data_IF_883169946523
#
_entry.id   IF_883169946523
#
_cell.length_a   1.000
_cell.length_b   1.000
_cell.length_c   1.000
_cell.angle_alpha   90.00
_cell.angle_beta   90.00
_cell.angle_gamma   90.00
#
_symmetry.space_group_name_H-M   'P 1'
#
loop_
_entity.id
_entity.type
_entity.pdbx_description
1 polymer ?
#
# COMPACT_ATOMS: atom_id res chain seq x y z
N UNK A 1 6.97 -10.30 7.79
CA UNK A 1 7.06 -8.70 7.13
C UNK A 1 7.07 -9.35 5.87
N UNK A 2 8.62 -10.08 5.19
CA UNK A 2 9.16 -10.49 3.46
C UNK A 2 8.41 -11.33 2.83
N UNK A 3 7.74 -12.14 3.51
CA UNK A 3 7.00 -12.93 2.95
C UNK A 3 5.47 -12.23 2.49
N UNK A 4 4.96 -11.36 2.99
CA UNK A 4 4.10 -10.64 3.11
C UNK A 4 4.12 -9.44 1.94
N UNK A 5 5.12 -8.49 2.08
CA UNK A 5 5.40 -7.70 1.48
C UNK A 5 5.69 -8.38 -0.05
N UNK A 6 6.17 -9.78 -0.12
CA UNK A 6 6.11 -10.52 -1.44
C UNK A 6 5.36 -10.89 -2.04
N UNK A 7 4.39 -11.19 -1.61
CA UNK A 7 2.82 -11.65 -2.11
C UNK A 7 2.35 -10.75 -2.87
N UNK A 8 2.18 -9.28 -1.46
CA UNK A 8 1.43 -8.27 -1.53
C UNK A 8 2.27 -7.71 -2.96
N UNK A 9 3.06 -7.26 -2.70
CA UNK A 9 4.00 -6.45 -4.25
C UNK A 9 3.27 -7.45 -5.92
N UNK A 10 3.88 -8.82 -5.38
CA UNK A 10 3.60 -9.24 -6.95
C UNK A 10 1.93 -9.65 -7.45
N UNK A 11 1.31 -9.50 -6.66
CA UNK A 11 -0.37 -9.52 -6.41
C UNK A 11 -0.92 -8.65 -7.07
N UNK A 12 -0.77 -7.42 -5.98
CA UNK A 12 -1.19 -6.23 -6.40
C UNK A 12 -0.57 -5.99 -8.03
N UNK A 13 0.39 -5.81 -8.09
CA UNK A 13 1.16 -5.39 -9.78
C UNK A 13 0.64 -5.65 -10.70
N UNK A 14 0.84 -7.55 -10.26
CA UNK A 14 -0.22 -8.23 -11.29
C UNK A 14 -1.66 -7.57 -11.95
N UNK A 15 -2.36 -7.31 -10.58
CA UNK A 15 -3.90 -6.41 -10.68
C UNK A 15 -3.24 -5.93 -11.86
N UNK A 16 -2.46 -4.27 -11.64
CA UNK A 16 -2.16 -3.15 -12.45
C UNK A 16 -2.16 -3.46 -13.62
N UNK A 17 -0.67 -4.84 -14.10
CA UNK A 17 -0.69 -5.13 -15.51
C UNK A 17 -1.72 -5.72 -15.98
N UNK A 18 -2.36 -6.59 -15.44
CA UNK A 18 -3.29 -7.60 -16.19
C UNK A 18 -4.86 -6.77 -16.50
N UNK A 19 -4.79 -6.12 -17.94
CA UNK A 19 -6.01 -5.30 -18.17
C UNK A 19 -7.46 -5.72 -17.62
N UNK A 20 -7.83 -6.73 -17.58
CA UNK A 20 -9.13 -7.48 -17.00
C UNK A 20 -8.85 -7.09 -15.55
N UNK A 21 -8.02 -7.77 -14.91
CA UNK A 21 -8.28 -7.36 -13.32
C UNK A 21 -7.99 -6.00 -13.00
N UNK A 22 -7.51 -5.42 -13.64
CA UNK A 22 -7.65 -3.90 -13.36
C UNK A 22 -8.70 -2.92 -13.56
N UNK A 23 -9.38 -3.79 -14.67
CA UNK A 23 -10.90 -2.80 -15.20
C UNK A 23 -11.94 -3.27 -14.58
N UNK A 24 -12.05 -4.53 -13.98
CA UNK A 24 -13.36 -5.27 -13.27
C UNK A 24 -12.78 -5.30 -11.53
N UNK A 25 -11.70 -5.61 -11.36
CA UNK A 25 -11.51 -6.10 -9.91
C UNK A 25 -10.67 -4.74 -9.39
N UNK A 26 -9.59 -4.17 -9.46
CA UNK A 26 -8.96 -3.48 -9.05
C UNK A 26 -9.22 -2.34 -9.28
N UNK A 27 -9.76 -1.82 -10.52
CA UNK A 27 -10.24 -0.52 -10.34
C UNK A 27 -11.11 0.62 -9.45
N UNK A 28 -11.99 -0.50 -8.97
CA UNK A 28 -12.88 -0.35 -7.64
C UNK A 28 -12.07 0.20 -6.42
N UNK A 29 -10.88 0.00 -6.43
CA UNK A 29 -9.97 0.12 -5.07
C UNK A 29 -9.80 1.74 -5.36
N UNK A 30 -9.01 2.03 -7.00
CA UNK A 30 -8.45 3.19 -7.90
C UNK A 30 -9.62 4.13 -8.27
N UNK A 31 -10.84 3.97 -7.58
CA UNK A 31 -12.32 5.37 -7.44
C UNK A 31 -11.41 6.13 -6.11
N UNK A 32 -10.82 5.96 -5.36
CA UNK A 32 -10.31 6.57 -4.34
C UNK A 32 -8.75 7.44 -4.85
N UNK A 33 -9.25 8.17 -5.34
CA UNK A 33 -7.80 9.32 -6.01
C UNK A 33 -7.14 9.91 -5.51
N UNK A 34 -8.40 10.26 -4.19
CA UNK A 34 -7.54 10.78 -2.56
C UNK A 34 -7.80 9.54 -1.52
N UNK A 35 -6.62 9.40 -1.29
CA UNK A 35 -6.79 8.22 -0.15
C UNK A 35 -7.53 8.72 1.08
N UNK A 36 -8.20 7.73 2.11
CA UNK A 36 -8.67 8.17 3.58
C UNK A 36 -8.60 6.79 3.93
N UNK A 37 -8.79 6.95 5.60
CA UNK A 37 -8.49 5.66 6.24
C UNK A 37 -9.51 4.56 6.19
N UNK A 38 -10.52 4.84 6.27
CA UNK A 38 -11.87 3.68 5.61
C UNK A 38 -11.98 3.22 4.47
N UNK A 39 -11.02 4.21 3.60
CA UNK A 39 -11.04 3.91 2.04
C UNK A 39 -9.96 2.01 2.13
N UNK A 40 -9.33 2.42 3.06
CA UNK A 40 -8.12 1.35 2.91
C UNK A 40 -8.72 -0.47 2.40
N UNK A 41 -9.58 -0.70 2.59
CA UNK A 41 -9.94 -2.07 2.41
C UNK A 41 -11.29 -1.76 1.47
N UNK A 42 -11.62 -0.91 1.01
CA UNK A 42 -12.46 -0.52 -0.09
C UNK A 42 -12.16 -1.27 -1.26
N UNK A 43 -11.97 -2.22 -1.46
CA UNK A 43 -11.67 -2.87 -2.52
C UNK A 43 -12.72 -4.18 -3.24
N UNK A 44 -12.53 -4.55 -4.53
CA UNK A 44 -13.40 -6.13 -4.73
C UNK A 44 -13.29 -6.77 -3.73
N UNK A 45 -14.14 -7.80 -3.96
CA UNK A 45 -14.15 -9.01 -2.55
C UNK A 45 -12.74 -10.10 -3.68
N UNK A 46 -12.87 -10.22 -4.22
CA UNK A 46 -11.90 -10.73 -4.94
C UNK A 46 -10.84 -10.52 -5.02
N UNK A 47 -10.20 -9.48 -4.75
CA UNK A 47 -8.64 -8.43 -4.22
C UNK A 47 -8.51 -8.62 -2.86
N UNK A 48 -9.38 -8.21 -2.41
CA UNK A 48 -9.38 -9.11 -0.55
C UNK A 48 -9.21 -10.24 -0.26
N UNK A 49 -9.78 -11.38 -0.97
CA UNK A 49 -9.30 -12.69 -0.96
C UNK A 49 -7.71 -13.13 -1.28
N UNK A 50 -7.64 -12.42 -2.87
CA UNK A 50 -6.24 -12.96 -3.05
C UNK A 50 -4.79 -11.91 -2.27
N UNK A 51 -5.27 -10.32 -2.13
CA UNK A 51 -4.26 -9.89 -1.29
C UNK A 51 -4.47 -10.41 0.20
N UNK A 52 -5.33 -10.53 1.49
CA UNK A 52 -5.65 -10.12 2.24
C UNK A 52 -5.85 -12.06 3.13
N UNK A 53 -6.56 -12.82 2.30
CA UNK A 53 -6.49 -13.62 2.94
C UNK A 53 -5.61 -14.68 2.42
N UNK A 54 -5.38 -14.79 1.38
CA UNK A 54 -4.19 -15.54 0.93
C UNK A 54 -2.55 -14.97 0.91
N UNK A 55 -2.47 -13.92 0.98
CA UNK A 55 -1.32 -12.94 1.12
C UNK A 55 -1.61 -13.12 2.80
N UNK A 56 -1.95 -13.07 3.84
CA UNK A 56 -2.09 -13.86 5.31
C UNK A 56 -2.22 -14.71 5.26
N UNK A 57 -2.47 -15.74 4.82
CA UNK A 57 -2.30 -17.09 5.28
C UNK A 57 -1.05 -17.96 4.60
N UNK A 58 -0.28 -17.72 3.36
CA UNK A 58 0.92 -17.33 3.06
C UNK A 58 1.82 -17.04 3.77
N UNK A 59 1.75 -15.70 4.40
CA UNK A 59 2.13 -15.31 5.39
C UNK A 59 2.42 -15.83 6.85
N UNK A 60 1.60 -16.16 7.04
CA UNK A 60 0.84 -17.30 8.37
C UNK A 60 2.04 -18.60 8.29
N UNK A 61 1.72 -19.43 6.81
CA UNK A 61 2.61 -20.64 6.97
C UNK A 61 3.49 -20.27 6.50
N UNK A 62 4.17 -19.57 5.93
CA UNK A 62 5.75 -19.72 5.25
C UNK A 62 6.52 -19.04 6.34
N UNK A 63 5.98 -17.91 6.67
CA UNK A 63 7.14 -17.48 8.22
C UNK A 63 7.05 -18.81 9.19
N UNK A 64 6.26 -19.49 9.92
CA UNK A 64 6.19 -20.36 10.54
C UNK A 64 5.99 -19.89 12.06
N UNK A 65 5.43 -18.74 11.93
CA UNK A 65 4.76 -18.22 13.51
C UNK A 65 3.83 -18.66 13.89
N UNK A 66 3.81 -18.53 15.37
CA UNK A 66 2.53 -19.27 16.54
C UNK A 66 1.37 -18.03 15.88
N UNK A 67 0.27 -19.00 16.56
CA UNK A 67 -0.67 -18.27 16.55
C UNK A 67 -1.15 -17.12 17.09
N UNK A 68 -0.54 -16.80 18.46
CA UNK A 68 -0.08 -15.66 19.05
C UNK A 68 0.85 -14.47 18.48
N UNK A 69 1.63 -14.65 17.53
CA UNK A 69 2.81 -13.92 17.05
C UNK A 69 1.88 -13.59 15.88
N UNK A 70 1.30 -14.24 14.96
CA UNK A 70 0.25 -14.04 13.81
C UNK A 70 -1.11 -12.84 14.28
N UNK A 71 -1.49 -12.79 15.58
CA UNK A 71 -2.18 -12.07 15.94
C UNK A 71 -2.31 -10.69 15.96
N UNK A 72 -0.81 -10.46 16.94
CA UNK A 72 0.25 -9.25 16.59
C UNK A 72 0.54 -8.64 15.46
N UNK A 73 1.07 -10.18 14.73
CA UNK A 73 1.38 -9.29 13.34
C UNK A 73 0.56 -8.99 12.40
N UNK A 74 -0.94 -10.02 12.34
CA UNK A 74 -1.73 -9.02 11.91
C UNK A 74 -2.41 -7.73 12.09
N UNK A 75 -2.68 -7.44 13.07
CA UNK A 75 -3.43 -6.32 13.97
C UNK A 75 -2.12 -5.02 13.77
N UNK A 76 -0.94 -5.01 13.91
CA UNK A 76 0.14 -3.93 13.48
C UNK A 76 0.20 -4.04 11.79
N UNK A 77 0.02 -4.93 10.92
CA UNK A 77 -0.59 -5.30 9.47
C UNK A 77 -1.24 -4.25 8.73
N UNK A 78 -2.71 -4.37 9.88
CA UNK A 78 -3.80 -3.83 9.39
C UNK A 78 -4.16 -1.98 10.20
N UNK A 79 -2.88 -1.84 11.31
CA UNK A 79 -2.94 -0.54 11.22
C UNK A 79 -1.92 0.20 10.33
N UNK A 80 -0.85 -1.01 9.87
CA UNK A 80 0.06 0.24 8.64
C UNK A 80 -0.54 0.24 7.99
N UNK A 81 -1.55 -0.54 6.69
CA UNK A 81 -2.25 -0.27 5.63
C UNK A 81 -3.21 1.05 5.93
N UNK A 82 -4.26 1.00 7.41
CA UNK A 82 -4.91 2.03 7.49
C UNK A 82 -3.93 3.19 7.70
N UNK A 83 -2.58 3.27 8.19
CA UNK A 83 -1.97 4.63 7.91
C UNK A 83 -1.26 4.82 6.60
N UNK A 84 -1.30 3.59 5.64
CA UNK A 84 -0.55 4.34 4.40
C UNK A 84 -1.78 4.59 3.52
N UNK A 85 -3.10 4.63 3.96
CA UNK A 85 -4.17 4.85 3.18
C UNK A 85 -4.88 6.27 3.89
N UNK A 86 -4.38 6.80 5.21
CA UNK A 86 -4.97 7.35 5.70
C UNK A 86 -5.02 9.13 5.27
N UNK A 87 -4.30 9.64 4.16
CA UNK A 87 -3.73 10.54 3.87
C UNK A 87 -3.54 11.32 4.25
N UNK A 88 -3.17 11.27 5.79
CA UNK A 88 -2.73 12.43 6.88
C UNK A 88 -1.70 12.08 6.86
N UNK A 89 -0.50 13.19 7.23
CA UNK A 89 1.24 13.59 7.23
C UNK A 89 0.94 14.05 8.60
N UNK A 90 0.85 13.10 9.53
CA UNK A 90 0.46 13.47 11.00
C UNK A 90 2.23 13.76 11.88
N UNK A 91 2.23 15.08 12.18
CA UNK A 91 3.84 15.48 13.15
C UNK A 91 4.14 14.05 13.89
N UNK A 92 5.02 13.37 14.34
CA UNK A 92 5.54 12.41 15.18
C UNK A 92 4.82 10.81 14.70
N UNK A 93 4.70 10.73 13.39
CA UNK A 93 4.01 9.68 13.19
C UNK A 93 5.41 8.80 12.88
N UNK A 94 5.21 8.03 13.98
CA UNK A 94 6.65 6.75 14.61
C UNK A 94 6.73 5.71 12.89
N UNK A 95 5.13 5.13 12.12
CA UNK A 95 5.20 4.57 10.99
C UNK A 95 6.56 4.93 10.11
N UNK A 96 6.04 6.74 9.54
CA UNK A 96 6.92 6.88 8.72
C UNK A 96 8.66 6.98 8.82
N UNK A 97 9.30 6.80 9.90
CA UNK A 97 10.67 7.07 10.80
C UNK A 97 10.77 5.52 10.03
N UNK A 98 10.18 4.20 10.69
CA UNK A 98 10.52 2.85 9.78
C UNK A 98 10.57 2.26 8.88
N UNK A 99 9.53 2.61 8.21
CA UNK A 99 9.29 2.51 6.36
C UNK A 99 8.44 3.74 5.78
N UNK A 100 9.33 3.34 4.30
CA UNK A 100 9.42 4.10 3.44
C UNK A 100 8.26 3.83 2.41
N UNK A 101 7.04 3.07 2.77
CA UNK A 101 5.68 3.08 2.49
C UNK A 101 5.09 3.63 3.24
N UNK A 102 4.41 4.85 3.11
CA UNK A 102 3.72 5.58 3.88
C UNK A 102 2.55 6.43 3.48
N UNK A 103 2.07 7.21 3.61
CA UNK A 103 0.78 7.96 3.23
C UNK A 103 1.39 8.40 1.90
N UNK A 104 2.30 9.48 1.89
CA UNK A 104 2.87 9.85 0.60
C UNK A 104 3.17 9.01 -0.47
N UNK A 105 3.20 7.87 -0.34
CA UNK A 105 4.30 6.80 -1.21
C UNK A 105 2.85 6.34 -2.06
N UNK A 106 1.82 6.19 -0.96
CA UNK A 106 0.34 5.48 -1.11
C UNK A 106 -0.21 6.20 -2.11
N UNK A 107 -0.39 7.63 -1.70
CA UNK A 107 -1.39 8.53 -2.28
C UNK A 107 -0.72 8.65 -3.48
N UNK A 108 1.11 8.95 -3.81
CA UNK A 108 1.23 9.14 -5.52
C UNK A 108 0.70 7.92 -6.28
N UNK A 109 0.66 6.49 -5.82
CA UNK A 109 0.41 5.35 -6.20
C UNK A 109 -1.03 5.37 -6.69
N UNK A 110 -2.49 5.82 -5.90
CA UNK A 110 -3.98 6.37 -6.21
C UNK A 110 -3.75 7.47 -7.38
N UNK A 111 -3.25 8.77 -7.22
CA UNK A 111 -3.28 9.59 -7.77
C UNK A 111 -3.31 8.49 -9.80
N UNK A 112 -3.97 9.80 -10.48
CA UNK A 112 -4.16 8.81 -11.99
C UNK A 112 -2.92 8.31 -12.86
N UNK A 113 -1.78 9.43 -12.89
CA UNK A 113 -0.57 9.61 -12.88
C UNK A 113 0.80 8.32 -12.72
N UNK A 114 0.03 8.33 -11.01
CA UNK A 114 0.90 7.20 -10.45
C UNK A 114 0.83 5.50 -10.26
N UNK A 115 -0.26 5.16 -10.98
CA UNK A 115 -1.11 3.76 -11.07
C UNK A 115 -0.02 2.86 -11.68
N UNK A 116 0.71 3.43 -12.51
CA UNK A 116 2.18 2.50 -12.82
C UNK A 116 3.30 2.60 -11.77
N UNK A 117 3.41 2.59 -10.55
CA UNK A 117 4.10 2.73 -10.06
C UNK A 117 3.84 2.64 -8.16
N UNK A 118 4.94 2.20 -7.54
CA UNK A 118 4.71 2.37 -5.90
C UNK A 118 3.82 1.34 -5.75
N UNK A 119 3.85 -0.09 -6.46
CA UNK A 119 3.03 -0.93 -5.62
C UNK A 119 3.26 -1.77 -4.44
N UNK A 120 4.35 -1.57 -3.71
CA UNK A 120 4.54 -2.88 -2.84
C UNK A 120 3.71 -2.24 -1.40
N UNK A 121 3.40 -3.03 -0.26
CA UNK A 121 2.36 -3.12 0.37
C UNK A 121 2.58 -3.93 1.32
N UNK A 122 2.63 -3.98 2.74
CA UNK A 122 2.16 -2.34 3.46
C UNK A 122 3.57 -1.87 4.03
N UNK A 123 4.87 -2.59 4.18
CA UNK A 123 6.05 -2.38 4.87
C UNK A 123 6.60 -1.71 4.36
N UNK A 124 7.63 -2.13 3.35
CA UNK A 124 8.63 -2.04 2.79
C UNK A 124 8.85 -1.80 1.28
N UNK A 125 9.05 -0.71 0.68
CA UNK A 125 9.49 -0.44 -0.68
C UNK A 125 10.60 -1.39 -1.98
N UNK A 126 10.76 -2.42 -1.17
CA UNK A 126 11.88 -3.01 -1.71
C UNK A 126 11.90 -3.21 -3.00
N UNK A 127 10.62 -4.12 -3.39
CA UNK A 127 10.76 -4.61 -4.91
C UNK A 127 10.20 -3.83 -5.79
N UNK A 128 9.74 -2.14 -5.42
CA UNK A 128 9.50 -0.98 -6.32
C UNK A 128 10.90 -0.49 -6.54
N UNK A 129 11.84 -0.63 -5.87
CA UNK A 129 13.05 -0.11 -5.97
C UNK A 129 14.34 -1.24 -6.77
N UNK A 130 13.93 -2.64 -6.54
CA UNK A 130 14.76 -3.73 -6.83
C UNK A 130 13.92 -3.57 -8.72
N UNK A 131 12.81 -3.42 -8.79
CA UNK A 131 12.18 -4.03 -10.69
C UNK A 131 11.61 -2.29 -11.20
N UNK A 132 12.52 -1.13 -10.58
CA UNK A 132 11.71 -0.42 -11.55
C UNK A 132 10.68 0.40 -11.69
N UNK A 133 10.01 -0.06 -10.29
CA UNK A 133 9.01 0.33 -10.14
C UNK A 133 8.46 1.55 -9.29
N UNK A 134 9.20 2.25 -8.73
CA UNK A 134 9.25 2.94 -7.47
C UNK A 134 9.70 4.25 -8.36
N UNK A 135 8.58 5.46 -7.59
CA UNK A 135 8.20 7.00 -7.88
C UNK A 135 8.34 7.57 -7.08
N UNK A 136 9.51 8.60 -7.03
CA UNK A 136 9.60 10.04 -5.82
C UNK A 136 9.05 11.04 -5.65
N UNK A 137 8.21 11.26 -5.16
CA UNK A 137 7.37 12.39 -4.35
C UNK A 137 8.37 13.28 -3.42
N UNK A 138 7.25 14.22 -3.65
CA UNK A 138 7.68 15.52 -2.24
C UNK A 138 6.25 15.90 -1.93
N UNK A 139 6.65 16.27 -1.03
CA UNK A 139 5.64 17.07 0.11
C UNK A 139 5.67 18.40 -0.08
N UNK A 140 4.67 19.05 -0.39
CA UNK A 140 4.53 20.52 -0.48
C UNK A 140 3.45 20.52 0.50
N UNK A 141 3.62 21.99 1.63
CA UNK A 141 2.44 22.52 2.46
C UNK A 141 1.33 23.32 1.63
N UNK A 142 0.08 23.12 1.99
CA UNK A 142 -0.70 23.65 1.47
C UNK A 142 -1.06 24.76 2.43
N UNK A 143 -1.31 26.21 1.66
CA UNK A 143 -2.16 27.47 1.97
C UNK A 143 -3.13 27.31 3.31
N UNK A 144 -3.74 26.30 3.38
CA UNK A 144 -4.96 26.24 4.46
C UNK A 144 -4.41 24.87 5.18
N UNK A 145 -2.98 24.18 5.54
CA UNK A 145 -2.33 23.59 6.11
C UNK A 145 -2.90 21.97 5.98
N UNK A 146 -1.87 21.05 6.08
CA UNK A 146 -1.31 20.22 5.96
C UNK A 146 -0.44 19.99 4.81
N UNK A 147 -0.36 18.80 3.83
CA UNK A 147 0.87 18.40 3.04
C UNK A 147 -0.08 17.76 1.78
N UNK A 148 0.46 17.65 0.88
CA UNK A 148 0.06 17.44 -0.57
C UNK A 148 1.30 16.76 -1.34
N UNK A 149 1.30 15.11 -1.39
CA UNK A 149 2.03 14.51 -2.49
C UNK A 149 2.50 14.64 -3.51
N UNK A 150 3.40 14.77 -4.37
CA UNK A 150 3.46 15.27 -5.44
C UNK A 150 4.56 14.29 -6.52
N UNK A 151 4.14 13.93 -7.47
CA UNK A 151 5.51 12.83 -7.92
C UNK A 151 6.62 14.52 -8.37
N UNK A 152 7.99 13.70 -8.07
CA UNK A 152 9.22 14.55 -8.22
C UNK A 152 9.52 14.64 -9.44
N UNK A 153 8.92 15.63 -10.34
CA UNK A 153 9.66 15.72 -11.73
C UNK A 153 10.96 15.98 -11.64
N UNK A 154 11.46 14.95 -12.71
CA UNK A 154 12.74 15.36 -12.92
C UNK A 154 12.75 16.55 -13.72
#
# INVERSE_FOLDING_TARGET
MFTMDTWQYFVHRYMHQNKFLYCHVHSQHHRLVVTYAIGALYNHPLEGLLLDTFGGAISFLVSGMTARTAVVFFCFAVIKTVDDHCGLWLPGNIFHIFFQNNTAYHDIHHQLQGTKYNYSQPFFSIWDRLLGTYMPYTLVKRPEGGFEARLKKD
#
